data_IF_068853374700
#
_entry.id   IF_068853374700
#
_cell.length_a   1.000
_cell.length_b   1.000
_cell.length_c   1.000
_cell.angle_alpha   90.00
_cell.angle_beta   90.00
_cell.angle_gamma   90.00
#
_symmetry.space_group_name_H-M   'P 1'
#
loop_
_entity.id
_entity.type
_entity.pdbx_description
1 polymer ?
#
# COMPACT_ATOMS: atom_id res chain seq x y z
N UNK A 1 -0.54 -30.88 34.74
CA UNK A 1 -1.82 -30.76 33.56
C UNK A 1 -1.45 -28.65 33.38
N UNK A 2 -2.43 -27.88 34.11
CA UNK A 2 -2.38 -27.00 34.13
C UNK A 2 -1.46 -26.04 33.90
N UNK A 3 -0.28 -26.53 34.40
CA UNK A 3 1.13 -25.46 34.52
C UNK A 3 1.75 -25.91 32.79
N UNK A 4 1.84 -27.06 32.14
CA UNK A 4 2.19 -26.93 30.87
C UNK A 4 1.60 -26.26 29.91
N UNK A 5 -0.02 -25.96 29.40
CA UNK A 5 -0.52 -25.37 29.41
C UNK A 5 -0.77 -23.89 29.41
N UNK A 6 0.07 -23.40 30.28
CA UNK A 6 -0.17 -22.48 30.36
C UNK A 6 1.52 -21.62 30.07
N UNK A 7 2.22 -22.46 30.15
CA UNK A 7 3.66 -22.50 29.41
C UNK A 7 3.28 -22.47 27.96
N UNK A 8 2.74 -23.02 27.14
CA UNK A 8 2.68 -23.23 25.85
C UNK A 8 2.12 -21.77 25.42
N UNK A 9 0.67 -21.38 26.11
CA UNK A 9 0.41 -20.25 25.94
C UNK A 9 0.94 -19.37 26.15
N UNK A 10 1.77 -19.07 27.08
CA UNK A 10 3.56 -18.17 27.10
C UNK A 10 4.01 -18.09 25.90
N UNK A 11 4.29 -19.12 25.83
CA UNK A 11 5.25 -19.34 24.70
C UNK A 11 4.81 -19.06 22.86
N UNK A 12 3.44 -19.24 22.85
CA UNK A 12 2.87 -18.55 21.57
C UNK A 12 2.98 -17.09 21.66
N UNK A 13 3.18 -16.49 22.33
CA UNK A 13 3.24 -15.18 23.14
C UNK A 13 4.68 -14.05 23.60
N UNK A 14 5.89 -14.74 22.69
CA UNK A 14 6.80 -14.13 22.18
C UNK A 14 6.58 -13.36 20.99
N UNK A 15 5.73 -12.78 20.92
CA UNK A 15 5.92 -11.49 19.78
C UNK A 15 7.27 -11.03 19.17
N UNK A 16 7.72 -11.89 18.88
CA UNK A 16 9.69 -11.20 19.03
C UNK A 16 9.39 -10.76 17.10
N UNK A 17 9.34 -9.27 17.32
CA UNK A 17 9.79 -8.17 16.45
C UNK A 17 10.55 -9.02 15.93
N UNK A 18 10.38 -8.69 14.33
CA UNK A 18 11.36 -9.57 13.30
C UNK A 18 11.60 -11.28 13.02
N UNK A 19 10.85 -11.56 13.65
CA UNK A 19 10.90 -13.20 13.71
C UNK A 19 9.66 -13.56 13.94
N UNK A 20 8.91 -12.87 13.22
CA UNK A 20 7.58 -13.44 13.14
C UNK A 20 7.47 -15.32 12.42
N UNK A 21 6.40 -16.13 12.96
CA UNK A 21 6.21 -17.55 12.54
C UNK A 21 5.16 -17.83 12.08
N UNK A 22 4.45 -16.73 12.10
CA UNK A 22 2.75 -16.82 11.45
C UNK A 22 2.35 -15.47 10.95
N UNK A 23 1.36 -15.57 10.46
CA UNK A 23 0.62 -14.55 9.73
C UNK A 23 0.15 -12.98 10.67
N UNK A 24 -0.52 -14.02 11.80
CA UNK A 24 -0.47 -12.73 12.84
C UNK A 24 0.62 -12.11 13.56
N UNK A 25 1.63 -12.91 13.83
CA UNK A 25 2.88 -11.90 14.43
C UNK A 25 3.41 -11.22 13.44
N UNK A 26 3.49 -11.63 12.38
CA UNK A 26 3.78 -10.55 10.45
C UNK A 26 3.25 -9.34 10.88
N UNK A 27 1.70 -9.39 11.17
CA UNK A 27 0.54 -8.69 11.12
C UNK A 27 0.70 -7.71 12.54
N UNK A 28 1.03 -7.95 13.25
CA UNK A 28 1.54 -7.66 14.48
C UNK A 28 1.51 -5.94 14.74
N UNK A 29 2.46 -5.48 14.56
CA UNK A 29 2.91 -3.82 14.31
C UNK A 29 1.55 -3.05 13.58
N UNK A 30 1.71 -3.45 12.39
CA UNK A 30 -0.11 -2.83 12.11
C UNK A 30 -1.18 -2.85 12.40
N UNK A 31 -1.39 -4.20 12.48
CA UNK A 31 -3.18 -4.26 13.44
C UNK A 31 -2.81 -3.50 14.95
N UNK A 32 -1.57 -3.29 15.27
CA UNK A 32 -1.55 -2.90 16.92
C UNK A 32 -2.04 -1.38 16.32
N UNK A 33 -1.57 -0.72 15.60
CA UNK A 33 -1.88 1.09 15.33
C UNK A 33 -2.94 1.19 14.41
N UNK A 34 -3.33 0.59 13.84
CA UNK A 34 -4.65 0.10 13.28
C UNK A 34 -5.97 0.37 14.45
N UNK A 35 -5.68 -0.84 15.87
CA UNK A 35 -6.40 -0.93 16.98
C UNK A 35 -6.55 0.49 17.87
N UNK A 36 -5.70 1.29 17.78
CA UNK A 36 -5.33 2.34 18.72
C UNK A 36 -6.16 3.54 17.71
N UNK A 37 -5.94 3.56 16.57
CA UNK A 37 -6.88 4.57 16.03
C UNK A 37 -7.85 4.40 15.29
N UNK A 38 -8.47 2.83 15.74
CA UNK A 38 -10.08 2.52 15.57
C UNK A 38 -10.39 2.38 14.02
N UNK A 39 -9.40 1.53 13.14
CA UNK A 39 -9.17 1.10 12.02
C UNK A 39 -9.62 -0.10 12.00
N UNK A 40 -9.33 -1.32 13.03
CA UNK A 40 -9.47 -2.39 12.59
C UNK A 40 -10.54 -3.00 13.72
N UNK A 41 -11.89 -2.77 13.09
CA UNK A 41 -12.67 -3.37 14.51
C UNK A 41 -13.23 -5.15 14.71
N UNK A 42 -11.58 -5.42 14.85
CA UNK A 42 -11.38 -6.88 14.52
C UNK A 42 -10.59 -7.34 15.81
N UNK A 43 -10.96 -8.32 16.23
CA UNK A 43 -10.10 -9.58 17.39
C UNK A 43 -9.16 -10.67 16.62
N UNK A 44 -7.91 -10.83 16.85
CA UNK A 44 -7.87 -12.72 16.76
C UNK A 44 -8.03 -13.65 17.96
N UNK A 45 -8.85 -14.20 17.63
CA UNK A 45 -9.35 -15.43 18.22
C UNK A 45 -8.78 -17.03 17.76
N UNK A 46 -7.90 -18.05 18.31
CA UNK A 46 -7.45 -18.90 17.65
C UNK A 46 -7.29 -19.40 15.88
N UNK A 47 -6.82 -18.27 15.34
CA UNK A 47 -5.95 -18.06 14.13
C UNK A 47 -7.28 -17.85 13.11
N UNK A 48 -9.34 -17.11 13.86
CA UNK A 48 -10.10 -16.71 13.10
C UNK A 48 -10.17 -14.90 13.68
N UNK A 49 -10.49 -14.41 12.34
CA UNK A 49 -10.90 -12.67 12.62
C UNK A 49 -12.14 -13.48 13.05
N UNK A 50 -12.97 -12.22 14.15
CA UNK A 50 -14.22 -12.13 14.73
C UNK A 50 -14.07 -10.09 14.97
N UNK A 51 -15.17 -10.10 14.57
CA UNK A 51 -15.68 -8.59 15.17
C UNK A 51 -15.89 -8.80 16.48
N UNK A 52 -15.06 -7.50 17.10
CA UNK A 52 -15.51 -6.87 18.58
C UNK A 52 -16.12 -6.03 18.44
N UNK A 53 -17.30 -5.93 19.24
CA UNK A 53 -18.46 -5.00 19.89
C UNK A 53 -17.32 -3.53 20.00
N UNK A 54 -16.53 -3.57 20.83
CA UNK A 54 -15.94 -2.43 22.03
C UNK A 54 -14.73 -2.07 20.79
N UNK A 55 -14.18 -2.32 19.44
CA UNK A 55 -13.49 -2.11 18.82
C UNK A 55 -14.41 -1.09 17.38
N UNK A 56 -15.58 -1.70 17.14
CA UNK A 56 -16.29 -1.58 16.13
C UNK A 56 -17.11 -0.03 17.19
N UNK A 57 -17.62 -0.21 18.42
CA UNK A 57 -17.76 1.10 19.02
C UNK A 57 -16.68 2.24 18.81
N UNK A 58 -15.24 2.14 19.34
CA UNK A 58 -14.37 2.87 18.96
C UNK A 58 -14.36 3.23 17.59
N UNK A 59 -13.91 2.36 16.39
CA UNK A 59 -14.29 2.70 14.84
C UNK A 59 -15.40 4.00 14.87
N UNK A 60 -16.58 3.68 14.78
CA UNK A 60 -17.34 4.97 14.99
C UNK A 60 -17.55 6.14 15.26
N UNK A 61 -17.23 6.26 16.85
CA UNK A 61 -17.26 6.91 17.60
C UNK A 61 -16.21 8.02 17.16
N UNK A 62 -14.85 7.58 16.83
CA UNK A 62 -14.06 7.91 15.70
C UNK A 62 -14.32 8.66 14.57
N UNK A 63 -14.81 7.78 13.64
CA UNK A 63 -15.21 7.93 12.00
C UNK A 63 -16.32 9.59 12.40
N UNK A 64 -16.95 9.01 13.37
CA UNK A 64 -18.44 10.48 14.06
C UNK A 64 -17.90 11.81 14.26
N UNK A 65 -17.02 11.34 15.23
CA UNK A 65 -16.31 12.85 15.96
C UNK A 65 -15.35 13.15 14.86
N UNK A 66 -14.70 12.44 13.51
CA UNK A 66 -13.95 13.32 12.73
C UNK A 66 -15.49 14.09 11.72
N UNK A 67 -16.15 13.47 11.34
CA UNK A 67 -17.03 14.26 10.60
C UNK A 67 -17.75 15.48 11.23
N UNK A 68 -18.17 15.24 12.38
CA UNK A 68 -18.34 16.89 12.86
C UNK A 68 -17.42 17.54 12.73
N UNK A 69 -15.97 17.56 13.21
CA UNK A 69 -14.67 18.39 13.30
C UNK A 69 -14.82 18.74 11.49
N UNK A 70 -14.93 17.93 10.68
CA UNK A 70 -14.79 18.73 9.28
C UNK A 70 -15.82 19.48 8.97
N UNK A 71 -17.08 18.91 9.25
CA UNK A 71 -18.20 19.57 9.10
C UNK A 71 -18.29 21.50 9.87
N UNK A 72 -17.52 21.30 10.86
CA UNK A 72 -17.07 22.55 11.58
C UNK A 72 -16.11 23.32 11.06
N UNK A 73 -15.32 22.55 10.57
CA UNK A 73 -14.14 23.47 9.83
C UNK A 73 -14.78 24.27 8.58
N UNK A 74 -15.30 23.13 7.99
CA UNK A 74 -15.88 23.74 6.35
C UNK A 74 -17.20 24.82 6.76
N UNK A 75 -17.61 24.88 8.09
CA UNK A 75 -19.05 26.43 8.21
C UNK A 75 -17.70 27.28 8.94
N UNK A 76 -16.58 27.06 9.28
CA UNK A 76 -15.58 28.60 9.87
C UNK A 76 -15.26 28.94 8.46
N UNK A 77 -14.30 28.16 8.09
CA UNK A 77 -13.81 28.37 7.18
C UNK A 77 -13.91 29.65 5.71
N UNK A 78 -14.95 30.23 6.33
CA UNK A 78 -15.45 31.18 5.18
C UNK A 78 -15.24 32.18 4.35
N UNK A 79 -13.97 32.05 3.85
CA UNK A 79 -13.01 32.91 3.08
C UNK A 79 -13.19 32.11 1.31
N UNK A 80 -14.18 32.62 0.76
CA UNK A 80 -14.65 33.46 -0.28
C UNK A 80 -14.68 34.33 -0.82
N UNK A 81 -14.36 36.02 -0.29
CA UNK A 81 -14.62 36.98 -0.42
C UNK A 81 -13.12 37.37 -0.36
N UNK A 82 -12.73 37.84 -1.81
CA UNK A 82 -11.88 38.34 -2.09
C UNK A 82 -10.34 38.01 -1.57
N UNK A 83 -9.94 37.05 -2.12
CA UNK A 83 -8.87 36.24 -2.08
C UNK A 83 -7.38 36.58 -2.72
N UNK A 84 -6.61 36.67 -3.03
CA UNK A 84 -5.17 36.21 -4.12
C UNK A 84 -5.38 35.14 -4.46
N UNK A 85 -4.80 34.73 -5.78
CA UNK A 85 -5.37 33.38 -6.78
C UNK A 85 -3.92 32.37 -5.87
N UNK A 86 -3.26 32.48 -5.11
CA UNK A 86 -2.57 31.92 -4.15
C UNK A 86 -3.51 31.61 -3.34
N UNK A 87 -3.72 32.29 -1.82
CA UNK A 87 -4.55 31.63 -0.91
C UNK A 87 -6.13 30.86 -1.79
N UNK A 88 -6.62 31.43 -2.45
CA UNK A 88 -7.77 30.71 -3.40
C UNK A 88 -7.14 29.22 -3.82
N UNK A 89 -6.14 28.98 -4.11
CA UNK A 89 -5.48 27.23 -4.43
C UNK A 89 -5.28 26.54 -3.74
N UNK A 90 -4.56 27.38 -2.38
CA UNK A 90 -4.71 26.52 -1.57
C UNK A 90 -5.52 26.25 -0.01
N UNK A 91 -6.15 27.09 -0.48
CA UNK A 91 -7.87 26.74 -0.15
C UNK A 91 -8.87 26.08 -0.65
N UNK A 92 -8.59 26.04 -1.91
CA UNK A 92 -9.54 25.12 -2.73
C UNK A 92 -8.40 23.57 -2.39
N UNK A 93 -7.43 23.44 -2.27
CA UNK A 93 -6.64 22.45 -1.85
C UNK A 93 -7.43 21.83 -0.34
N UNK A 94 -7.73 22.29 0.16
CA UNK A 94 -7.10 22.26 1.55
C UNK A 94 -9.26 21.57 1.36
N UNK A 95 -10.11 22.47 1.35
CA UNK A 95 -11.38 21.83 0.64
C UNK A 95 -11.83 20.27 0.30
N UNK A 96 -10.91 20.33 -0.83
CA UNK A 96 -10.89 18.73 -1.26
C UNK A 96 -10.57 17.71 -0.89
N UNK A 97 -8.90 18.11 0.37
CA UNK A 97 -8.34 17.69 0.91
C UNK A 97 -9.38 16.75 2.00
N UNK A 98 -9.97 17.70 2.53
CA UNK A 98 -11.09 17.27 3.71
C UNK A 98 -12.51 16.81 3.32
N UNK A 99 -13.19 16.99 1.79
CA UNK A 99 -14.32 16.60 1.14
C UNK A 99 -13.37 14.79 1.10
N UNK A 100 -12.64 14.28 0.69
CA UNK A 100 -12.03 13.15 0.28
C UNK A 100 -11.64 12.38 1.17
N UNK A 101 -11.12 13.32 2.50
CA UNK A 101 -10.63 12.42 3.56
C UNK A 101 -12.03 12.01 4.37
N UNK A 102 -13.28 12.58 4.35
CA UNK A 102 -14.45 12.24 5.01
C UNK A 102 -14.72 11.47 4.44
N UNK A 103 -14.71 10.80 2.34
CA UNK A 103 -15.34 9.85 2.54
C UNK A 103 -13.97 8.70 2.53
N UNK A 104 -12.97 9.05 2.19
CA UNK A 104 -11.88 7.76 2.96
C UNK A 104 -12.40 7.57 4.36
N UNK A 105 -12.50 8.42 5.06
CA UNK A 105 -13.07 7.32 6.79
C UNK A 105 -14.59 6.67 6.83
N UNK A 106 -15.07 7.38 6.06
CA UNK A 106 -16.36 6.75 5.79
C UNK A 106 -16.34 5.13 5.02
N UNK A 107 -15.81 5.47 4.09
CA UNK A 107 -15.15 3.95 3.05
C UNK A 107 -14.26 2.78 3.73
N UNK A 108 -13.40 3.62 4.73
CA UNK A 108 -12.86 2.49 5.34
C UNK A 108 -13.37 1.92 6.31
N UNK A 109 -14.43 2.35 7.38
CA UNK A 109 -15.66 1.93 8.04
C UNK A 109 -16.08 0.46 7.38
N UNK A 110 -17.15 1.17 6.11
CA UNK A 110 -17.54 0.73 5.66
C UNK A 110 -17.03 -0.78 5.48
N UNK A 111 -16.37 -0.61 4.96
CA UNK A 111 -15.28 -1.92 4.31
C UNK A 111 -14.41 -2.64 4.96
N UNK A 112 -14.99 -2.23 6.52
CA UNK A 112 -14.48 -3.21 7.32
C UNK A 112 -14.46 -3.98 7.42
N UNK A 113 -15.92 -4.79 7.50
CA UNK A 113 -16.25 -6.31 7.32
C UNK A 113 -16.04 -7.08 6.05
N UNK A 114 -15.71 -6.42 4.90
CA UNK A 114 -15.21 -7.19 3.64
C UNK A 114 -13.44 -7.42 3.97
N UNK A 115 -13.12 -6.45 4.38
CA UNK A 115 -11.15 -6.41 4.88
C UNK A 115 -10.90 -7.41 5.50
N UNK A 116 -11.85 -7.20 6.62
CA UNK A 116 -11.64 -8.55 7.41
C UNK A 116 -11.53 -10.37 7.14
N UNK A 117 -12.80 -10.38 6.25
CA UNK A 117 -12.97 -11.58 5.21
C UNK A 117 -11.80 -11.78 4.61
N UNK A 118 -10.95 -10.58 3.74
CA UNK A 118 -9.95 -10.63 3.01
C UNK A 118 -8.56 -11.16 3.71
N UNK A 119 -8.19 -10.55 5.21
CA UNK A 119 -7.51 -10.89 5.78
C UNK A 119 -7.75 -12.51 6.43
N UNK A 120 -8.66 -12.98 6.59
CA UNK A 120 -8.75 -14.40 7.02
C UNK A 120 -8.64 -15.38 5.97
N UNK A 121 -8.31 -14.52 4.53
CA UNK A 121 -8.19 -15.48 3.39
C UNK A 121 -6.86 -15.83 3.05
N UNK A 122 -6.40 -14.26 3.41
CA UNK A 122 -5.01 -14.43 3.57
C UNK A 122 -4.00 -14.33 4.19
N UNK A 123 -4.67 -15.01 5.91
CA UNK A 123 -3.90 -15.62 6.50
C UNK A 123 -4.44 -17.40 6.36
N UNK A 124 -5.38 -18.01 5.57
CA UNK A 124 -5.54 -19.31 4.93
C UNK A 124 -4.99 -19.38 3.97
N UNK A 125 -4.47 -18.29 3.07
CA UNK A 125 -3.77 -19.02 1.94
C UNK A 125 -2.12 -18.94 2.28
N UNK A 126 -1.82 -18.24 3.57
CA UNK A 126 -0.09 -17.96 3.77
C UNK A 126 -0.05 -18.78 5.01
N UNK A 127 -0.83 -19.02 5.48
CA UNK A 127 -0.66 -20.73 6.50
C UNK A 127 0.56 -22.14 5.72
N UNK A 128 0.45 -22.05 4.86
CA UNK A 128 1.51 -22.74 4.17
C UNK A 128 2.79 -22.04 3.96
N UNK A 129 2.98 -20.98 4.56
CA UNK A 129 4.48 -20.25 3.93
C UNK A 129 5.37 -21.70 5.08
N UNK A 130 6.64 -21.45 5.16
CA UNK A 130 7.26 -21.87 6.05
C UNK A 130 7.60 -20.71 7.23
N UNK A 131 8.05 -21.02 8.47
CA UNK A 131 8.63 -20.18 9.78
C UNK A 131 9.49 -19.34 8.89
N UNK A 132 10.43 -19.57 7.89
CA UNK A 132 11.57 -19.08 7.83
C UNK A 132 11.15 -18.09 6.74
N UNK A 133 10.21 -18.78 5.49
CA UNK A 133 9.61 -17.44 4.89
C UNK A 133 8.72 -16.14 5.98
N UNK A 134 8.02 -16.79 6.65
CA UNK A 134 7.79 -15.62 7.65
C UNK A 134 8.72 -14.71 8.12
N UNK A 135 9.53 -15.18 8.94
CA UNK A 135 10.95 -14.78 9.33
C UNK A 135 11.56 -13.67 8.54
N UNK A 136 11.84 -14.27 7.02
CA UNK A 136 12.61 -13.10 6.13
C UNK A 136 11.61 -12.06 5.81
N UNK A 137 9.97 -12.03 5.65
CA UNK A 137 9.15 -11.28 5.23
C UNK A 137 8.77 -10.49 6.81
N UNK A 138 9.16 -10.98 7.63
CA UNK A 138 8.89 -9.84 8.92
C UNK A 138 10.09 -8.45 9.23
N UNK A 139 10.85 -9.20 8.83
CA UNK A 139 12.09 -7.82 8.60
C UNK A 139 12.26 -7.18 8.02
N UNK A 140 11.63 -7.49 6.71
CA UNK A 140 10.82 -6.15 5.51
C UNK A 140 9.72 -5.54 6.18
N UNK A 141 9.01 -6.15 6.55
CA UNK A 141 7.27 -5.96 6.66
C UNK A 141 8.31 -4.70 7.99
N UNK A 142 8.06 -5.23 9.06
CA UNK A 142 8.32 -4.40 10.33
C UNK A 142 9.35 -3.67 10.36
N UNK A 143 10.37 -3.35 9.65
CA UNK A 143 10.97 -2.58 9.29
C UNK A 143 10.84 -1.18 8.59
N UNK A 144 9.71 -1.77 7.11
CA UNK A 144 9.16 -0.52 6.27
C UNK A 144 8.07 0.10 7.02
N UNK A 145 7.20 -0.59 8.18
CA UNK A 145 6.11 -0.20 8.75
C UNK A 145 6.85 0.72 10.00
N UNK A 146 7.61 0.55 10.94
CA UNK A 146 8.10 1.39 12.11
C UNK A 146 8.64 2.36 11.59
N UNK A 147 9.81 2.42 10.52
CA UNK A 147 10.49 3.46 10.28
C UNK A 147 9.48 4.33 9.60
N UNK A 148 8.79 3.70 8.63
CA UNK A 148 7.29 4.61 8.00
C UNK A 148 6.68 5.67 9.07
N UNK A 149 6.63 4.96 10.17
CA UNK A 149 5.29 5.48 11.43
C UNK A 149 6.40 6.44 12.00
N UNK A 150 7.54 6.51 12.38
CA UNK A 150 8.33 7.12 13.20
C UNK A 150 8.99 8.61 12.61
N UNK A 151 8.72 7.96 10.90
CA UNK A 151 8.98 8.90 10.01
C UNK A 151 7.73 10.04 10.06
N UNK A 152 6.95 9.20 9.81
CA UNK A 152 5.12 9.94 9.78
C UNK A 152 5.04 10.92 11.16
N UNK A 153 5.04 10.83 12.17
CA UNK A 153 5.37 10.47 13.29
C UNK A 153 6.19 12.43 13.75
N UNK A 154 7.39 12.25 12.95
CA UNK A 154 8.48 12.93 13.09
C UNK A 154 8.28 14.29 11.90
N UNK A 155 7.84 13.98 10.98
CA UNK A 155 6.72 15.46 10.36
C UNK A 155 5.58 15.83 10.48
N UNK A 156 4.68 15.29 11.48
CA UNK A 156 3.52 15.60 12.53
C UNK A 156 3.85 16.94 13.44
N UNK A 157 4.67 16.31 13.94
CA UNK A 157 5.37 17.27 15.05
C UNK A 157 6.28 18.37 14.93
N UNK A 158 7.51 17.81 14.03
CA UNK A 158 7.88 19.04 12.82
C UNK A 158 6.93 20.16 12.68
N UNK A 159 5.60 19.48 11.63
CA UNK A 159 4.79 21.14 11.52
C UNK A 159 3.67 21.20 12.64
N UNK A 160 3.51 20.63 13.38
CA UNK A 160 2.89 21.16 14.94
C UNK A 160 4.10 22.33 15.00
N UNK A 161 4.97 21.87 15.59
CA UNK A 161 5.93 23.14 16.28
C UNK A 161 5.95 23.97 15.58
N UNK A 162 6.19 24.29 13.94
CA UNK A 162 6.15 25.45 12.96
C UNK A 162 4.73 26.32 12.99
N UNK A 163 4.02 25.78 12.41
CA UNK A 163 2.90 26.35 12.02
C UNK A 163 1.40 27.12 12.85
N UNK A 164 2.19 27.24 14.42
CA UNK A 164 0.82 28.03 14.93
C UNK A 164 -0.63 27.82 14.85
N UNK A 165 -0.80 26.47 14.97
CA UNK A 165 -2.27 26.23 14.09
C UNK A 165 -3.28 25.57 15.10
N UNK A 166 -4.74 25.84 15.22
CA UNK A 166 -5.49 25.57 16.66
C UNK A 166 -5.63 23.93 16.30
N UNK A 167 -5.34 23.74 17.71
CA UNK A 167 -4.75 22.32 18.62
C UNK A 167 -6.54 21.23 17.84
N UNK A 168 -7.85 21.78 17.35
CA UNK A 168 -8.43 20.87 16.54
C UNK A 168 -8.26 20.54 15.20
N UNK A 169 -7.93 21.54 14.24
CA UNK A 169 -7.66 21.34 13.34
C UNK A 169 -6.04 20.15 13.26
N UNK A 170 -5.08 20.52 13.92
CA UNK A 170 -4.02 20.01 14.23
C UNK A 170 -4.40 18.43 14.93
N UNK A 171 -5.50 17.82 15.23
CA UNK A 171 -5.61 16.91 15.60
C UNK A 171 -6.57 16.25 14.75
N UNK A 172 -7.47 16.83 14.27
CA UNK A 172 -7.78 16.54 12.46
C UNK A 172 -7.13 15.43 11.75
N UNK A 173 -5.85 16.69 11.23
CA UNK A 173 -5.23 16.50 10.29
C UNK A 173 -3.95 15.34 10.48
N UNK A 174 -3.76 14.84 11.84
CA UNK A 174 -2.97 13.96 12.51
C UNK A 174 -3.78 13.14 12.11
N UNK A 175 -4.91 12.52 12.90
CA UNK A 175 -5.66 11.29 12.42
C UNK A 175 -5.97 11.08 10.91
N UNK A 176 -5.69 12.22 10.15
CA UNK A 176 -6.08 11.73 8.75
C UNK A 176 -4.65 11.50 7.58
N UNK A 177 -3.63 11.88 8.26
CA UNK A 177 -2.03 11.05 7.65
C UNK A 177 -1.68 9.88 8.13
N UNK A 178 -2.63 9.73 9.50
CA UNK A 178 -2.05 8.77 10.32
C UNK A 178 -3.23 7.14 9.87
N UNK A 179 -4.20 7.59 9.57
CA UNK A 179 -5.68 6.52 9.00
C UNK A 179 -5.17 6.27 6.99
N UNK A 180 -4.63 7.30 6.49
CA UNK A 180 -4.06 7.27 5.04
C UNK A 180 -3.03 6.86 4.73
N UNK A 181 -1.59 6.62 5.73
CA UNK A 181 -0.53 5.79 6.18
C UNK A 181 -0.83 4.28 6.39
N UNK A 182 -1.59 4.04 7.32
CA UNK A 182 -1.88 2.63 7.78
C UNK A 182 -2.68 1.81 7.12
N UNK A 183 -3.44 2.44 6.22
CA UNK A 183 -4.46 1.90 5.19
C UNK A 183 -3.26 1.43 3.54
N UNK A 184 -2.32 2.04 3.90
CA UNK A 184 -1.62 2.29 2.66
C UNK A 184 -0.95 1.12 2.98
N UNK A 185 -0.29 1.25 4.36
CA UNK A 185 0.39 -0.07 4.90
C UNK A 185 0.34 -1.50 4.70
N UNK A 186 -1.17 -1.54 5.38
CA UNK A 186 -1.68 -2.40 5.44
C UNK A 186 -1.67 -3.30 4.33
N UNK A 187 -1.97 -2.50 2.80
CA UNK A 187 -2.44 -2.47 1.66
C UNK A 187 -0.72 -3.52 0.82
N UNK A 188 0.02 -2.79 1.28
CA UNK A 188 1.58 -3.24 0.80
C UNK A 188 1.77 -4.52 1.74
N UNK A 189 1.15 -4.38 2.82
CA UNK A 189 1.61 -5.84 3.46
C UNK A 189 1.14 -6.71 3.11
N UNK A 190 -0.18 -6.99 2.57
CA UNK A 190 -1.56 -8.04 1.95
C UNK A 190 0.08 -8.24 0.86
N UNK A 191 -0.10 -7.37 -0.08
CA UNK A 191 0.75 -8.07 -1.22
C UNK A 191 1.87 -8.69 -1.02
N UNK A 192 2.90 -8.36 0.01
CA UNK A 192 4.00 -8.78 0.24
C UNK A 192 3.71 -10.13 0.45
N UNK A 193 2.87 -10.71 1.12
CA UNK A 193 2.40 -11.84 1.73
C UNK A 193 2.16 -12.66 0.81
N UNK A 194 0.75 -11.92 0.04
CA UNK A 194 0.61 -12.76 -1.46
C UNK A 194 1.73 -13.16 -2.56
N UNK A 195 2.99 -11.97 -2.31
CA UNK A 195 3.97 -12.55 -3.24
C UNK A 195 4.75 -13.46 -2.77
N UNK A 196 4.70 -13.84 -1.40
CA UNK A 196 5.52 -14.95 -0.89
C UNK A 196 5.09 -16.19 -0.96
N UNK A 197 3.49 -16.26 -0.81
CA UNK A 197 2.74 -17.45 -1.29
C UNK A 197 3.29 -17.46 -2.86
N UNK A 198 2.77 -16.50 -4.41
CA UNK A 198 3.39 -17.15 -5.26
C UNK A 198 4.67 -17.55 -5.94
N UNK A 199 5.28 -17.06 -4.28
CA UNK A 199 6.94 -17.22 -4.62
C UNK A 199 7.45 -18.91 -4.19
N UNK A 200 6.49 -19.41 -3.19
CA UNK A 200 6.44 -20.86 -2.61
C UNK A 200 6.15 -21.71 -3.62
N UNK A 201 4.97 -21.71 -4.32
CA UNK A 201 4.30 -22.53 -5.53
C UNK A 201 5.43 -22.17 -6.70
N UNK A 202 6.30 -20.78 -6.78
CA UNK A 202 7.24 -21.38 -7.90
C UNK A 202 8.17 -22.34 -7.35
N UNK A 203 8.91 -22.41 -6.08
CA UNK A 203 10.00 -22.86 -5.55
C UNK A 203 9.48 -24.30 -5.70
N UNK A 204 8.39 -24.27 -5.24
CA UNK A 204 7.94 -25.94 -5.53
C UNK A 204 7.83 -26.75 -6.78
N UNK A 205 7.29 -25.69 -7.71
CA UNK A 205 7.50 -26.31 -9.36
C UNK A 205 8.80 -26.79 -9.82
N UNK A 206 9.62 -25.39 -9.08
CA UNK A 206 11.10 -25.95 -9.53
C UNK A 206 11.78 -27.28 -8.95
N UNK A 207 11.38 -27.34 -7.45
CA UNK A 207 11.78 -28.87 -6.98
C UNK A 207 11.45 -29.96 -7.92
N UNK A 208 9.97 -29.58 -8.52
CA UNK A 208 9.20 -30.84 -9.30
C UNK A 208 10.17 -31.17 -10.34
N UNK A 209 10.44 -29.87 -11.09
CA UNK A 209 11.02 -29.79 -12.30
C UNK A 209 12.48 -30.45 -12.41
N UNK A 210 13.38 -30.72 -11.03
CA UNK A 210 14.28 -31.32 -10.55
C UNK A 210 14.19 -32.86 -10.39
N UNK A 211 13.10 -33.27 -9.81
CA UNK A 211 12.37 -34.29 -9.91
C UNK A 211 12.16 -35.20 -11.02
N UNK A 212 11.83 -34.54 -12.19
CA UNK A 212 11.03 -34.90 -13.38
C UNK A 212 12.83 -35.30 -14.07
N UNK A 213 13.59 -34.03 -14.39
CA UNK A 213 15.06 -34.30 -15.05
C UNK A 213 15.75 -35.44 -14.36
N UNK A 214 15.93 -35.45 -13.07
CA UNK A 214 16.77 -36.27 -12.40
C UNK A 214 16.16 -37.59 -12.30
N UNK A 215 15.38 -38.07 -13.49
CA UNK A 215 14.94 -39.76 -13.36
C UNK A 215 14.84 -40.05 -14.64
N UNK A 216 16.27 -40.01 -14.90
CA UNK A 216 17.05 -40.71 -16.03
C UNK A 216 17.31 -42.08 -15.64
N UNK A 217 16.65 -43.63 -16.68
CA UNK A 217 16.11 -44.47 -16.18
C UNK A 217 17.49 -45.41 -16.04
N UNK A 218 18.21 -45.82 -14.73
CA UNK A 218 18.17 -47.55 -14.59
C UNK A 218 17.53 -48.40 -14.34
N UNK A 219 17.60 -49.48 -14.92
CA UNK A 219 16.60 -50.80 -14.91
C UNK A 219 15.93 -51.02 -13.53
N UNK A 220 16.20 -50.66 -13.01
CA UNK A 220 15.76 -51.11 -11.49
C UNK A 220 14.15 -49.92 -11.30
N UNK A 221 14.21 -49.23 -12.04
CA UNK A 221 13.48 -47.95 -11.72
C UNK A 221 11.72 -48.33 -12.40
N UNK A 222 11.31 -48.88 -13.01
CA UNK A 222 10.09 -49.37 -13.77
C UNK A 222 9.20 -49.44 -12.84
N UNK A 223 8.78 -50.32 -11.31
CA UNK A 223 7.71 -50.36 -10.41
C UNK A 223 7.66 -48.87 -9.53
N UNK A 224 9.13 -48.32 -9.45
CA UNK A 224 9.09 -46.44 -8.91
C UNK A 224 8.37 -45.60 -9.76
N UNK A 225 8.32 -45.60 -10.95
CA UNK A 225 7.64 -45.13 -12.10
C UNK A 225 6.26 -44.47 -11.84
N UNK A 226 5.63 -46.02 -11.61
CA UNK A 226 4.53 -46.20 -11.53
C UNK A 226 3.91 -45.34 -10.61
N UNK A 227 4.61 -45.43 -9.25
CA UNK A 227 3.81 -44.97 -8.18
C UNK A 227 4.40 -43.76 -7.95
N UNK A 228 5.72 -42.82 -9.07
CA UNK A 228 5.49 -41.73 -8.37
C UNK A 228 5.00 -40.57 -9.45
N UNK A 229 4.50 -41.09 -10.65
CA UNK A 229 3.53 -40.14 -11.29
C UNK A 229 2.21 -39.65 -10.99
N UNK A 230 1.42 -40.83 -10.52
CA UNK A 230 0.47 -40.13 -9.42
C UNK A 230 0.37 -39.28 -8.69
N UNK A 231 1.94 -39.17 -7.53
CA UNK A 231 2.34 -38.30 -6.24
C UNK A 231 2.45 -36.60 -7.66
N UNK A 232 3.24 -36.80 -8.52
CA UNK A 232 3.66 -35.76 -9.03
C UNK A 232 2.06 -34.84 -9.40
N UNK A 233 1.55 -35.90 -9.91
CA UNK A 233 -0.02 -35.18 -10.41
C UNK A 233 -0.69 -34.64 -9.38
N UNK A 234 -0.69 -35.58 -8.33
CA UNK A 234 -1.80 -34.93 -7.23
C UNK A 234 -0.87 -33.74 -6.52
N UNK A 235 0.36 -33.54 -6.45
CA UNK A 235 1.40 -32.10 -6.08
C UNK A 235 0.47 -31.29 -7.62
N UNK A 236 1.03 -31.04 -8.37
CA UNK A 236 0.22 -30.06 -9.57
C UNK A 236 -0.67 -29.47 -9.17
N UNK A 237 -2.07 -31.02 -8.98
CA UNK A 237 -3.51 -30.51 -8.74
C UNK A 237 -2.97 -29.22 -7.55
N UNK A 238 -2.39 -29.71 -6.61
CA UNK A 238 -2.50 -28.92 -4.94
C UNK A 238 -2.07 -27.62 -5.45
N UNK A 239 -0.77 -27.13 -6.18
CA UNK A 239 -0.30 -26.33 -6.54
C UNK A 239 -1.11 -25.00 -7.60
N UNK A 240 -1.82 -25.76 -8.65
CA UNK A 240 -2.61 -25.50 -8.98
C UNK A 240 -4.15 -24.51 -8.38
N UNK A 241 -4.50 -25.69 -7.45
CA UNK A 241 -5.58 -24.94 -6.66
C UNK A 241 -4.48 -24.29 -5.62
N UNK A 242 -3.94 -23.72 -5.46
CA UNK A 242 -3.45 -22.93 -4.30
C UNK A 242 -3.47 -21.64 -5.29
N UNK A 243 -2.74 -21.56 -6.83
CA UNK A 243 -2.39 -20.57 -7.51
C UNK A 243 -3.82 -20.13 -7.32
N UNK A 244 -5.01 -20.61 -7.80
CA UNK A 244 -6.65 -20.20 -7.90
C UNK A 244 -6.51 -19.73 -6.69
N UNK A 245 -6.62 -20.06 -5.71
CA UNK A 245 -6.60 -19.48 -4.50
C UNK A 245 -6.12 -17.99 -3.98
N UNK A 246 -4.75 -18.09 -3.91
CA UNK A 246 -4.41 -16.55 -4.17
C UNK A 246 -4.64 -15.54 -5.25
N UNK A 247 -4.68 -16.08 -6.45
CA UNK A 247 -5.23 -15.08 -7.50
C UNK A 247 -6.44 -14.65 -7.35
N UNK A 248 -7.54 -15.25 -6.81
CA UNK A 248 -8.44 -14.99 -6.04
C UNK A 248 -8.74 -14.03 -5.02
N UNK A 249 -7.54 -13.98 -3.95
CA UNK A 249 -7.41 -13.07 -2.88
C UNK A 249 -7.22 -12.07 -3.89
N UNK A 250 -6.15 -11.95 -4.56
CA UNK A 250 -5.79 -10.69 -5.57
C UNK A 250 -6.60 -10.07 -6.20
N UNK A 251 -7.71 -10.31 -6.53
CA UNK A 251 -8.86 -10.11 -7.09
C UNK A 251 -9.66 -9.68 -5.74
N UNK A 252 -9.73 -10.33 -4.67
CA UNK A 252 -10.50 -10.00 -3.63
C UNK A 252 -9.84 -8.52 -2.82
N UNK A 253 -8.36 -8.48 -3.10
CA UNK A 253 -7.56 -6.93 -2.52
C UNK A 253 -8.17 -6.25 -3.07
N UNK A 254 -7.86 -6.03 -4.30
CA UNK A 254 -7.89 -4.59 -5.93
C UNK A 254 -9.41 -4.01 -5.29
N UNK A 255 -10.70 -5.27 -5.46
CA UNK A 255 -12.02 -4.68 -5.08
C UNK A 255 -11.90 -4.04 -3.93
N UNK A 256 -11.61 -4.65 -2.58
CA UNK A 256 -11.92 -3.99 -1.45
C UNK A 256 -11.13 -2.65 -1.24
N UNK A 257 -9.79 -2.45 -1.74
CA UNK A 257 -8.73 -1.36 -1.39
C UNK A 257 -9.27 -0.36 -2.56
N UNK A 258 -9.55 -0.85 -3.81
CA UNK A 258 -9.65 0.11 -5.08
C UNK A 258 -9.91 1.19 -5.08
N UNK A 259 -11.35 1.70 -4.20
CA UNK A 259 -11.42 2.84 -3.80
C UNK A 259 -10.52 4.19 -3.23
N UNK A 260 -9.99 3.15 -1.65
CA UNK A 260 -9.36 3.97 -0.65
C UNK A 260 -7.86 4.39 -1.88
N UNK A 261 -7.70 3.59 -2.59
CA UNK A 261 -5.88 3.59 -3.42
C UNK A 261 -6.34 4.65 -4.33
N UNK A 262 -7.59 4.55 -4.82
CA UNK A 262 -7.26 5.93 -5.76
C UNK A 262 -7.35 7.08 -5.35
N UNK A 263 -8.51 6.88 -4.25
CA UNK A 263 -8.26 8.42 -3.06
C UNK A 263 -6.97 8.44 -2.77
N UNK A 264 -6.12 7.66 -2.19
CA UNK A 264 -5.09 7.99 -1.47
C UNK A 264 -4.22 8.19 -2.46
N UNK A 265 -4.00 7.38 -3.62
CA UNK A 265 -3.29 8.23 -4.84
C UNK A 265 -3.53 9.79 -5.22
N UNK A 266 -4.98 10.37 -6.04
CA UNK A 266 -5.24 11.72 -6.40
C UNK A 266 -4.65 12.47 -5.00
N UNK A 267 -4.99 12.10 -3.41
CA UNK A 267 -4.66 12.65 -2.70
C UNK A 267 -3.07 13.11 -2.79
N UNK A 268 -2.26 12.32 -2.92
CA UNK A 268 -0.49 12.31 -2.88
C UNK A 268 -0.62 13.04 -4.32
N UNK A 269 -1.02 13.01 -5.42
CA UNK A 269 -0.95 13.67 -6.57
C UNK A 269 -0.81 15.33 -6.48
N UNK A 270 -2.12 15.56 -5.93
CA UNK A 270 -2.58 16.81 -5.34
C UNK A 270 -1.58 17.48 -4.95
N UNK A 271 -1.02 17.14 -3.09
CA UNK A 271 -0.25 16.99 -2.15
C UNK A 271 1.25 17.31 -3.50
N UNK A 272 1.55 16.88 -4.12
CA UNK A 272 2.80 16.56 -4.59
C UNK A 272 3.30 17.65 -5.48
N UNK A 273 1.83 18.07 -6.44
CA UNK A 273 1.82 19.06 -7.18
C UNK A 273 1.42 20.29 -6.45
N UNK A 274 1.15 20.59 -5.54
CA UNK A 274 1.03 21.65 -4.47
C UNK A 274 2.28 22.31 -3.75
N UNK A 275 2.64 21.09 -3.18
CA UNK A 275 4.16 21.27 -2.70
C UNK A 275 5.53 21.82 -3.59
N UNK A 276 5.28 21.45 -4.87
CA UNK A 276 6.15 21.70 -6.07
C UNK A 276 6.09 23.02 -6.35
N UNK A 277 4.93 23.23 -6.42
CA UNK A 277 4.28 25.24 -7.02
C UNK A 277 5.06 25.98 -6.05
N UNK A 278 4.67 25.86 -4.45
CA UNK A 278 4.96 26.76 -3.54
C UNK A 278 6.66 27.08 -3.39
N UNK A 279 6.97 25.19 -3.44
CA UNK A 279 8.38 25.30 -3.19
C UNK A 279 9.29 25.96 -4.63
N UNK A 280 8.64 26.40 -5.86
CA UNK A 280 9.22 26.93 -7.07
C UNK A 280 8.74 28.22 -7.10
N UNK A 281 8.24 28.86 -6.06
CA UNK A 281 7.70 30.44 -6.35
C UNK A 281 8.33 30.87 -5.40
N UNK A 282 8.75 29.82 -4.05
CA UNK A 282 9.75 30.20 -2.55
C UNK A 282 11.39 30.66 -3.43
N UNK A 283 11.30 29.77 -4.44
CA UNK A 283 12.87 29.80 -5.13
C UNK A 283 12.95 31.06 -6.65
N UNK A 284 11.65 31.23 -6.86
CA UNK A 284 11.56 32.13 -8.10
C UNK A 284 11.57 33.68 -7.20
N UNK A 285 11.00 33.89 -6.59
CA UNK A 285 10.99 35.42 -5.54
C UNK A 285 11.50 36.19 -4.81
N UNK A 286 12.56 35.20 -4.24
CA UNK A 286 13.75 35.48 -3.13
C UNK A 286 13.07 36.53 -2.31
N UNK A 287 12.08 36.69 -2.42
CA UNK A 287 11.14 37.53 -1.57
C UNK A 287 10.85 37.13 -0.35
N UNK A 288 9.99 36.00 -0.57
CA UNK A 288 9.31 34.76 0.35
C UNK A 288 10.58 34.58 1.32
N UNK A 289 12.30 34.67 0.71
CA UNK A 289 13.15 34.26 1.87
C UNK A 289 12.71 35.17 3.65
N UNK A 290 12.61 36.19 2.92
CA UNK A 290 12.38 37.47 4.26
C UNK A 290 10.93 36.82 4.98
N UNK A 291 10.19 36.53 4.35
CA UNK A 291 8.66 36.10 5.46
C UNK A 291 8.77 34.71 5.33
N UNK A 292 9.33 33.79 4.91
CA UNK A 292 8.34 32.07 5.41
C UNK A 292 10.61 31.92 6.10
N UNK A 293 11.07 32.05 7.02
CA UNK A 293 12.24 31.43 7.38
C UNK A 293 12.80 30.13 6.67
N UNK A 294 13.77 30.13 6.57
CA UNK A 294 14.68 29.12 5.60
C UNK A 294 13.82 27.82 5.86
N UNK A 295 13.62 27.13 6.98
CA UNK A 295 13.57 26.53 7.72
C UNK A 295 11.85 25.52 6.83
N UNK A 296 10.59 26.52 6.60
CA UNK A 296 9.62 26.61 5.81
C UNK A 296 9.74 25.04 4.34
N UNK A 297 10.19 25.60 3.42
CA UNK A 297 11.00 24.82 2.49
C UNK A 297 11.82 23.57 3.13
N UNK A 298 12.58 23.27 3.52
CA UNK A 298 12.90 22.13 4.58
C UNK A 298 11.76 21.42 4.39
N UNK A 299 10.79 21.73 5.21
CA UNK A 299 9.43 20.65 5.30
C UNK A 299 8.94 20.29 4.73
N UNK A 300 8.76 21.34 3.39
CA UNK A 300 7.79 20.70 2.20
C UNK A 300 9.01 20.25 1.61
N UNK A 301 10.43 20.08 1.68
CA UNK A 301 11.26 18.85 0.77
C UNK A 301 10.65 17.69 1.09
N UNK A 302 10.62 17.55 3.08
CA UNK A 302 10.67 16.31 4.03
C UNK A 302 9.20 15.77 3.49
N UNK A 303 8.24 16.54 3.26
CA UNK A 303 7.15 16.37 3.09
C UNK A 303 6.78 15.41 1.92
N UNK A 304 7.59 16.32 0.51
CA UNK A 304 7.79 15.90 -0.74
C UNK A 304 8.17 14.28 -0.54
N UNK A 305 9.34 13.99 0.13
CA UNK A 305 10.34 13.08 -0.22
C UNK A 305 9.55 11.58 -0.18
N UNK A 306 8.64 12.10 1.48
CA UNK A 306 7.52 11.15 2.10
C UNK A 306 6.28 10.59 1.15
N UNK A 307 5.55 11.58 0.47
CA UNK A 307 5.03 11.07 -0.23
C UNK A 307 5.54 10.35 -1.84
N UNK A 308 7.17 10.59 -2.47
CA UNK A 308 7.57 9.81 -3.41
C UNK A 308 7.40 8.96 -2.46
N UNK A 309 8.12 8.46 -1.58
CA UNK A 309 8.52 6.97 -0.91
C UNK A 309 7.38 6.76 -0.89
N UNK A 310 6.29 7.08 -0.07
CA UNK A 310 5.06 6.35 -0.12
C UNK A 310 4.53 5.92 -1.34
N UNK A 311 4.58 6.17 -2.80
CA UNK A 311 4.29 6.07 -3.81
C UNK A 311 5.05 4.63 -4.73
N UNK A 312 6.23 5.02 -4.45
CA UNK A 312 7.24 4.07 -4.89
C UNK A 312 7.18 2.41 -4.15
N UNK A 313 6.38 2.33 -2.62
CA UNK A 313 6.35 1.77 -2.16
C UNK A 313 5.36 0.79 -2.74
N UNK A 314 4.33 1.28 -2.77
CA UNK A 314 2.78 0.76 -3.22
C UNK A 314 3.51 0.15 -5.20
N UNK A 315 3.66 0.96 -5.93
CA UNK A 315 3.98 0.46 -7.27
C UNK A 315 5.21 -0.51 -6.78
N UNK A 316 6.46 -0.47 -6.30
CA UNK A 316 7.24 -1.63 -5.89
C UNK A 316 6.42 -2.62 -5.69
N UNK A 317 5.50 -2.69 -4.76
CA UNK A 317 4.98 -4.23 -4.12
C UNK A 317 3.80 -4.46 -5.08
N UNK A 318 3.60 -3.78 -6.06
CA UNK A 318 2.16 -4.27 -7.16
C UNK A 318 3.19 -4.88 -7.83
N UNK A 319 4.06 -4.35 -8.59
CA UNK A 319 5.52 -4.92 -9.41
C UNK A 319 5.93 -5.81 -9.18
N UNK A 320 6.30 -5.93 -8.04
CA UNK A 320 7.23 -7.54 -7.37
C UNK A 320 6.49 -8.26 -7.64
N UNK A 321 5.15 -8.16 -7.21
CA UNK A 321 4.33 -8.94 -6.87
C UNK A 321 3.84 -9.81 -8.18
N UNK A 322 3.50 -8.91 -9.46
CA UNK A 322 2.90 -9.62 -10.38
C UNK A 322 4.27 -10.21 -11.30
N UNK A 323 5.37 -9.53 -11.46
CA UNK A 323 6.16 -10.26 -11.69
C UNK A 323 6.54 -11.68 -11.29
N UNK A 324 6.19 -11.58 -9.94
CA UNK A 324 6.61 -13.09 -9.31
C UNK A 324 5.06 -13.73 -9.09
N UNK A 325 4.12 -13.29 -10.11
CA UNK A 325 2.94 -14.38 -10.77
C UNK A 325 3.28 -14.52 -12.02
N UNK A 326 4.21 -13.87 -12.83
CA UNK A 326 4.20 -14.07 -14.01
C UNK A 326 5.21 -15.32 -14.08
N UNK A 327 6.81 -15.13 -13.49
CA UNK A 327 7.38 -16.32 -12.72
C UNK A 327 7.01 -17.65 -13.23
N UNK A 328 5.73 -18.06 -12.68
CA UNK A 328 5.70 -18.93 -12.17
C UNK A 328 5.04 -19.90 -13.89
N UNK A 329 4.57 -18.64 -14.40
CA UNK A 329 4.01 -19.25 -16.23
C UNK A 329 5.50 -19.67 -16.41
N UNK A 330 6.45 -18.65 -16.35
CA UNK A 330 7.91 -18.97 -17.10
C UNK A 330 8.31 -20.47 -16.64
N UNK A 331 8.10 -20.86 -14.92
CA UNK A 331 8.53 -22.22 -14.51
C UNK A 331 8.07 -23.51 -15.29
N UNK A 332 6.71 -23.08 -15.48
CA UNK A 332 5.29 -24.42 -16.12
C UNK A 332 6.06 -24.70 -17.32
N UNK A 333 6.20 -23.72 -18.17
CA UNK A 333 6.81 -24.14 -19.54
C UNK A 333 8.12 -24.81 -19.73
N UNK A 334 9.46 -24.22 -18.77
CA UNK A 334 10.32 -24.98 -18.40
C UNK A 334 10.16 -26.80 -18.09
N UNK A 335 9.18 -26.60 -17.34
CA UNK A 335 8.75 -28.06 -16.57
C UNK A 335 8.37 -28.58 -17.66
N UNK A 336 7.54 -28.14 -18.37
CA UNK A 336 6.75 -28.75 -19.67
C UNK A 336 7.46 -29.53 -20.41
N UNK A 337 8.55 -28.33 -21.00
CA UNK A 337 9.27 -29.14 -21.87
C UNK A 337 10.49 -30.16 -21.74
N UNK A 338 10.40 -30.46 -19.91
CA UNK A 338 11.22 -31.05 -19.51
C UNK A 338 10.33 -32.44 -19.36
N UNK A 339 9.13 -32.40 -19.22
CA UNK A 339 8.66 -33.38 -19.05
C UNK A 339 7.91 -34.85 -20.32
N UNK A 340 8.21 -35.65 -20.06
CA UNK A 340 8.08 -37.33 -20.56
C UNK A 340 6.36 -37.75 -20.78
N UNK A 341 6.33 -37.94 -19.62
CA UNK A 341 4.71 -38.36 -19.39
C UNK A 341 3.84 -37.49 -19.85
N UNK A 342 2.42 -38.00 -20.42
CA UNK A 342 2.07 -37.35 -21.22
C UNK A 342 1.06 -36.94 -20.33
N UNK A 343 0.55 -37.22 -19.05
CA UNK A 343 -0.69 -37.05 -18.07
C UNK A 343 -0.23 -36.07 -17.23
N UNK A 344 1.32 -36.23 -16.62
CA UNK A 344 1.89 -34.62 -16.62
C UNK A 344 1.88 -33.54 -17.30
N UNK A 345 2.06 -34.01 -18.91
CA UNK A 345 1.92 -32.55 -19.57
C UNK A 345 0.82 -32.00 -19.61
N UNK A 346 -0.31 -32.96 -19.85
CA UNK A 346 -2.08 -32.76 -19.44
C UNK A 346 -2.00 -31.38 -18.76
N UNK A 347 -1.63 -32.16 -17.46
CA UNK A 347 -1.71 -30.88 -15.95
C UNK A 347 -1.09 -30.17 -15.88
N UNK A 348 -0.17 -29.59 -16.52
CA UNK A 348 0.76 -28.49 -16.70
C UNK A 348 0.14 -27.95 -17.75
N UNK A 349 -0.44 -28.18 -18.96
CA UNK A 349 -0.66 -27.74 -19.99
C UNK A 349 -2.21 -26.77 -19.58
N UNK A 350 -3.30 -27.96 -18.62
CA UNK A 350 -4.26 -27.11 -17.80
C UNK A 350 -4.01 -26.32 -16.86
N UNK A 351 -2.92 -26.13 -16.03
CA UNK A 351 -2.17 -24.88 -15.64
C UNK A 351 -1.45 -23.97 -15.93
N UNK A 352 -0.71 -24.30 -17.11
CA UNK A 352 -0.64 -22.93 -17.60
C UNK A 352 -1.79 -22.05 -18.72
N UNK A 353 -2.50 -22.66 -19.11
CA UNK A 353 -3.96 -22.18 -19.69
C UNK A 353 -4.51 -21.38 -18.10
N UNK A 354 -5.06 -22.26 -17.30
CA UNK A 354 -5.60 -21.05 -15.98
C UNK A 354 -4.56 -19.89 -15.44
N UNK A 355 -3.16 -20.18 -15.82
CA UNK A 355 -2.63 -18.73 -15.54
C UNK A 355 -2.44 -17.80 -16.50
N UNK A 356 -2.91 -18.31 -17.73
CA UNK A 356 -2.98 -17.15 -19.48
C UNK A 356 -4.96 -16.52 -18.70
N UNK A 357 -5.42 -17.43 -18.49
CA UNK A 357 -6.93 -16.49 -18.00
C UNK A 357 -7.05 -15.71 -16.97
N UNK A 358 -6.13 -16.14 -16.02
CA UNK A 358 -6.21 -15.03 -14.76
C UNK A 358 -4.89 -14.59 -14.73
N UNK A 359 -4.78 -12.97 -15.03
CA UNK A 359 -3.78 -12.57 -14.80
C UNK A 359 -3.81 -11.63 -13.71
N UNK A 360 -3.23 -11.91 -13.08
CA UNK A 360 -2.37 -11.58 -11.63
C UNK A 360 -1.94 -9.84 -11.43
N UNK A 361 -3.24 -8.97 -12.06
CA UNK A 361 -3.44 -7.78 -12.00
C UNK A 361 -3.22 -7.27 -11.33
N UNK A 362 -2.65 -6.19 -10.47
CA UNK A 362 -2.75 -5.27 -9.24
C UNK A 362 -3.91 -4.10 -9.80
N UNK A 363 -4.86 -3.27 -9.53
CA UNK A 363 -5.85 -2.40 -10.06
C UNK A 363 -6.34 -1.61 -9.10
N UNK A 364 -6.59 -0.57 -9.51
CA UNK A 364 -7.59 0.67 -9.21
C UNK A 364 -8.73 0.99 -9.92
N UNK A 365 -10.06 0.83 -9.56
CA UNK A 365 -11.09 1.27 -10.55
C UNK A 365 -10.54 1.74 -11.75
N UNK A 366 -9.90 1.09 -12.69
CA UNK A 366 -9.62 0.54 -13.96
C UNK A 366 -8.13 0.80 -14.10
N UNK A 367 -7.18 1.58 -13.32
CA UNK A 367 -6.16 1.96 -13.23
C UNK A 367 -5.11 0.50 -12.94
N UNK A 368 -4.23 0.33 -14.09
CA UNK A 368 -3.28 -0.60 -13.63
C UNK A 368 -2.04 0.26 -12.14
N UNK A 369 -2.12 -0.18 -11.05
CA UNK A 369 -0.81 -0.02 -10.55
C UNK A 369 0.41 -0.75 -10.91
N UNK A 370 1.09 0.03 -11.64
CA UNK A 370 2.67 -0.41 -11.74
C UNK A 370 3.64 0.91 -12.31
N UNK A 371 4.76 0.60 -12.27
CA UNK A 371 5.98 1.56 -12.86
C UNK A 371 5.51 2.04 -13.70
N UNK A 372 4.60 1.68 -14.91
CA UNK A 372 4.40 2.31 -15.77
C UNK A 372 3.49 4.05 -15.17
N UNK A 373 2.73 3.30 -14.39
CA UNK A 373 1.80 4.44 -13.70
C UNK A 373 2.22 5.26 -13.73
N UNK A 374 3.35 4.72 -12.22
CA UNK A 374 4.35 5.87 -11.19
C UNK A 374 5.42 7.04 -12.16
N UNK A 375 5.73 6.58 -13.42
CA UNK A 375 6.39 7.02 -14.36
C UNK A 375 5.14 7.87 -15.20
N UNK A 376 4.22 8.07 -15.73
CA UNK A 376 3.24 8.73 -16.20
C UNK A 376 2.75 9.76 -15.20
N UNK A 377 2.86 9.41 -14.04
CA UNK A 377 2.46 10.41 -13.05
C UNK A 377 3.13 11.63 -12.78
N UNK A 378 4.57 10.66 -12.44
CA UNK A 378 6.05 11.80 -12.46
C UNK A 378 5.68 12.62 -13.70
N UNK A 379 5.78 12.32 -14.82
CA UNK A 379 6.21 13.51 -16.32
C UNK A 379 4.77 14.33 -16.18
N UNK A 380 3.72 13.67 -15.66
CA UNK A 380 2.29 14.71 -15.57
C UNK A 380 2.68 16.11 -14.70
N UNK A 381 3.68 15.52 -13.40
CA UNK A 381 3.43 16.42 -12.13
C UNK A 381 4.77 17.46 -13.01
N UNK A 382 5.87 17.00 -13.25
CA UNK A 382 7.16 17.75 -14.24
C UNK A 382 6.41 18.32 -15.33
N UNK A 383 4.84 17.98 -16.01
CA UNK A 383 4.87 19.10 -17.39
C UNK A 383 3.51 20.10 -16.71
N UNK A 384 3.28 19.65 -15.80
CA UNK A 384 1.99 20.72 -15.27
C UNK A 384 3.03 22.02 -14.42
N UNK A 385 3.81 20.99 -13.44
CA UNK A 385 5.02 22.06 -12.51
C UNK A 385 5.65 23.26 -13.74
N UNK A 386 6.25 22.65 -14.88
CA UNK A 386 6.92 23.19 -15.71
C UNK A 386 6.28 24.68 -16.67
N UNK A 387 4.60 24.51 -16.61
CA UNK A 387 3.54 24.91 -17.26
C UNK A 387 3.23 26.18 -16.25
N UNK A 388 3.06 26.00 -14.72
CA UNK A 388 2.84 26.66 -13.91
C UNK A 388 4.50 27.90 -13.95
N UNK A 389 5.41 27.00 -13.64
CA UNK A 389 6.92 28.17 -13.95
C UNK A 389 6.84 28.87 -15.44
N UNK A 390 6.18 28.69 -16.29
CA UNK A 390 6.40 29.92 -17.09
C UNK A 390 5.30 30.80 -17.29
N UNK A 391 4.26 30.14 -16.65
CA UNK A 391 3.25 31.50 -16.07
C UNK A 391 3.75 32.40 -15.68
N UNK A 392 3.80 31.82 -14.40
CA UNK A 392 5.17 32.77 -13.37
C UNK A 392 6.06 34.03 -13.64
N UNK A 393 6.88 32.97 -14.77
CA UNK A 393 8.08 34.37 -15.21
C UNK A 393 7.45 35.06 -16.24
N UNK A 394 6.14 34.67 -17.00
CA UNK A 394 5.30 35.47 -17.78
C UNK A 394 5.12 36.90 -16.75
N UNK A 395 4.04 36.27 -15.89
CA UNK A 395 3.46 37.43 -15.22
C UNK A 395 4.36 38.46 -14.83
N UNK A 396 5.58 37.60 -14.24
CA UNK A 396 6.50 38.90 -13.77
C UNK A 396 7.17 39.71 -14.26
N UNK A 397 7.31 39.65 -16.12
CA UNK A 397 8.12 40.21 -16.47
C UNK A 397 6.79 41.24 -17.30
N UNK A 398 5.32 41.32 -17.02
CA UNK A 398 4.50 42.19 -17.70
C UNK A 398 4.30 43.28 -16.26
N UNK A 399 4.60 42.72 -14.89
CA UNK A 399 4.51 43.71 -13.91
C UNK A 399 5.82 44.95 -13.83
N UNK A 400 7.09 43.67 -14.12
CA UNK A 400 7.93 44.76 -14.47
C UNK A 400 7.95 45.71 -15.39
N UNK A 401 7.60 45.70 -16.70
CA UNK A 401 7.36 46.31 -17.57
C UNK A 401 6.20 47.94 -17.47
N UNK A 402 4.90 47.54 -16.68
CA UNK A 402 4.11 48.22 -16.28
C UNK A 402 4.92 49.44 -15.22
N UNK A 403 5.97 48.66 -14.36
CA UNK A 403 6.36 49.99 -13.23
C UNK A 403 7.45 50.82 -13.83
N UNK A 404 8.32 50.18 -15.01
CA UNK A 404 8.96 51.34 -15.91
C UNK A 404 8.20 52.44 -16.36
N UNK A 405 6.92 51.67 -16.93
CA UNK A 405 6.13 52.60 -17.43
C UNK A 405 5.96 53.77 -17.08
N UNK A 406 5.14 53.64 -15.89
CA UNK A 406 4.54 54.33 -14.97
C UNK A 406 5.61 55.47 -14.15
N UNK A 407 7.28 55.19 -14.05
CA UNK A 407 8.32 56.11 -13.53
C UNK A 407 9.02 56.66 -14.59
N UNK A 408 8.28 56.38 -16.00
CA UNK A 408 8.55 57.35 -17.54
C UNK A 408 7.54 58.30 -17.62
N UNK A 409 6.47 58.26 -17.11
CA UNK A 409 4.84 59.33 -17.20
C UNK A 409 5.18 60.10 -16.19
N UNK A 410 5.84 59.83 -14.94
CA UNK A 410 5.99 60.92 -13.99
C UNK A 410 7.37 61.60 -14.24
#
# INVERSE_FOLDING_TARGET
>A
SLKFQKREKNNMRKKSLFNATDFPSLMYPCFTFCRILGLCPYKINNSTFETSKPHYILSITATSALCVMHLIFLKYNKGFTKINFETATTSLEAYGFYILFVFLTIGTLVLSNPRMRLLQTIMDVSSRLSPKSYQKLSRLIHIKDIFGLFYVILLISIYFYKMSIDIMNIMSSTYAVLLIFQMDMLYINCICVLKACFKDINSNLQHMQELIVNSEPCAPMLFCYEQRNPFLIMKLKILKKQHMMISNTVQMLNRIFSVQLLASMILTFCQISLHMYIYLIEWHDGLLVISLNGRAGELILLTMIYYIIKWALIAWACETCKNQAQEIRTTIHDVLNSAKDEQIKDELQSFSLQILHRKNIFSSKGFTIDATFLTTMVGTITTYTLILLQFLIISHSCDENSTINITRIM
#
